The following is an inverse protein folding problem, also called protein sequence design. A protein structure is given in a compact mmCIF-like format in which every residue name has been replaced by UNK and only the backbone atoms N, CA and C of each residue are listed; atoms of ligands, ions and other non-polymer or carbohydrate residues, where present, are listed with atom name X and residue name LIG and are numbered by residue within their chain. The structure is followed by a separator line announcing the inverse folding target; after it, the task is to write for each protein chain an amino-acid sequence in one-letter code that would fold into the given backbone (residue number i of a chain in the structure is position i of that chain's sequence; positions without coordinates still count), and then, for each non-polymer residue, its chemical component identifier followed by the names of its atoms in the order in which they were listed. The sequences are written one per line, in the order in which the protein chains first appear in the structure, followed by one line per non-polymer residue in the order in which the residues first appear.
data_IF_907704241344
#
_entry.id   IF_907704241344
#
_cell.length_a   1.000
_cell.length_b   1.000
_cell.length_c   1.000
_cell.angle_alpha   90.00
_cell.angle_beta   90.00
_cell.angle_gamma   90.00
#
_symmetry.space_group_name_H-M   'P 1'
#
loop_
_entity.id
_entity.type
_entity.pdbx_description
1 polymer ?
#
# COMPACT_ATOMS: atom_id res chain seq x y z
N UNK A 1 9.92 -4.15 13.70
CA UNK A 1 9.38 -3.20 12.85
C UNK A 1 8.74 -2.25 13.11
N UNK A 2 7.67 -2.51 14.25
CA UNK A 2 6.45 -1.89 14.52
C UNK A 2 6.89 -1.12 16.02
N UNK A 3 7.84 -1.52 16.66
CA UNK A 3 8.29 -1.19 17.62
C UNK A 3 8.49 0.64 17.68
N UNK A 4 8.18 1.64 18.40
CA UNK A 4 7.90 2.91 19.00
C UNK A 4 8.99 3.07 19.50
N UNK A 5 10.09 3.42 19.07
CA UNK A 5 11.62 3.37 20.50
C UNK A 5 11.68 4.95 20.61
N UNK A 6 11.67 5.49 22.10
CA UNK A 6 12.16 6.77 22.50
C UNK A 6 13.29 6.68 21.73
N UNK A 7 13.93 7.81 21.63
CA UNK A 7 15.12 8.51 21.19
C UNK A 7 16.46 7.53 21.70
N UNK A 8 16.63 7.62 23.05
CA UNK A 8 17.01 7.45 23.79
C UNK A 8 16.96 5.26 24.03
N UNK A 9 15.80 4.93 24.22
CA UNK A 9 15.62 3.43 23.91
C UNK A 9 16.55 3.79 22.25
N UNK A 10 16.23 3.81 21.97
CA UNK A 10 16.61 3.46 20.32
C UNK A 10 18.37 3.34 20.36
N UNK A 11 18.96 4.24 21.02
CA UNK A 11 20.25 4.58 21.13
C UNK A 11 20.61 3.26 22.07
N UNK A 12 19.69 2.71 22.83
CA UNK A 12 20.68 1.82 23.19
C UNK A 12 20.81 0.30 22.76
N UNK A 13 19.47 0.19 21.75
CA UNK A 13 19.36 -1.02 21.09
C UNK A 13 20.24 -1.03 19.59
N UNK A 14 20.68 0.53 19.58
CA UNK A 14 22.06 0.65 18.55
C UNK A 14 23.23 0.12 18.70
N UNK A 15 23.20 0.59 20.21
CA UNK A 15 24.94 0.36 21.16
C UNK A 15 24.72 -0.87 20.95
N UNK A 16 23.87 -1.55 21.56
CA UNK A 16 24.06 -3.25 21.70
C UNK A 16 24.21 -4.46 20.89
N UNK A 17 23.06 -3.62 20.05
CA UNK A 17 22.80 -4.90 18.81
C UNK A 17 23.41 -4.39 17.29
N UNK A 18 24.36 -3.10 17.40
CA UNK A 18 24.70 -2.53 16.16
C UNK A 18 25.47 -3.69 14.99
N UNK A 19 26.22 -4.46 15.98
CA UNK A 19 27.04 -5.48 15.18
C UNK A 19 25.86 -6.46 14.13
N UNK A 20 24.36 -6.14 14.27
CA UNK A 20 23.71 -7.14 13.46
C UNK A 20 22.47 -6.09 12.76
N UNK A 21 22.85 -4.91 12.98
CA UNK A 21 22.22 -3.98 11.81
C UNK A 21 23.00 -3.05 11.22
N UNK A 22 23.06 -3.67 9.68
CA UNK A 22 23.05 -2.86 8.95
C UNK A 22 22.76 -1.95 8.11
N UNK A 23 23.21 -1.41 6.70
CA UNK A 23 22.51 -0.67 6.23
C UNK A 23 20.95 -1.04 5.36
N UNK A 24 20.77 -2.10 5.74
CA UNK A 24 19.48 -2.34 4.60
C UNK A 24 18.48 -2.55 6.19
N UNK A 25 18.37 -3.40 7.13
CA UNK A 25 18.22 -2.69 8.20
C UNK A 25 17.61 -1.96 8.48
N UNK A 26 18.22 -0.42 8.74
CA UNK A 26 18.60 1.02 9.41
C UNK A 26 17.58 1.81 7.86
N UNK A 27 17.75 1.28 6.60
CA UNK A 27 16.99 1.49 5.34
C UNK A 27 15.68 1.11 5.40
N UNK A 28 15.24 -0.04 5.77
CA UNK A 28 14.04 -0.52 5.69
C UNK A 28 13.25 -0.54 7.03
N UNK A 29 13.91 0.18 8.31
CA UNK A 29 13.40 0.66 9.27
C UNK A 29 13.24 2.40 9.34
N UNK A 30 13.68 2.65 8.06
CA UNK A 30 13.74 4.51 7.89
C UNK A 30 12.64 4.61 7.10
N UNK A 31 12.44 3.64 5.87
CA UNK A 31 11.09 3.46 5.24
C UNK A 31 9.93 3.45 5.93
N UNK A 32 9.97 2.29 6.75
CA UNK A 32 8.92 1.80 7.67
C UNK A 32 8.10 3.18 8.46
N UNK A 33 8.74 3.49 8.93
CA UNK A 33 9.03 5.07 9.79
C UNK A 33 7.81 6.13 9.14
N UNK A 34 8.66 6.28 7.86
CA UNK A 34 7.84 7.56 6.93
C UNK A 34 7.05 7.18 6.37
N UNK A 35 6.14 5.69 5.92
CA UNK A 35 4.96 5.31 5.91
C UNK A 35 4.17 5.89 7.10
N UNK A 36 4.57 5.82 8.07
CA UNK A 36 3.85 5.80 9.74
C UNK A 36 3.30 7.05 10.12
N UNK A 37 4.15 7.93 9.22
CA UNK A 37 4.64 9.86 9.38
C UNK A 37 5.52 10.01 10.89
N UNK A 38 5.97 8.78 10.82
CA UNK A 38 7.27 9.35 12.21
C UNK A 38 8.72 10.27 11.19
N UNK A 39 8.35 10.98 11.04
CA UNK A 39 9.67 11.90 10.43
C UNK A 39 11.03 11.61 11.01
N UNK A 40 10.61 11.99 12.60
CA UNK A 40 11.96 12.51 13.20
C UNK A 40 12.96 10.92 13.27
N UNK A 41 12.18 9.50 13.25
CA UNK A 41 12.34 8.22 13.59
C UNK A 41 13.41 7.87 12.34
N UNK A 42 12.43 7.98 10.55
CA UNK A 42 12.61 7.97 9.67
C UNK A 42 14.03 8.82 9.09
N UNK A 43 13.99 10.08 9.61
CA UNK A 43 15.29 10.45 9.28
C UNK A 43 17.18 9.91 10.28
N UNK A 44 16.53 9.97 11.59
CA UNK A 44 17.76 9.28 12.46
C UNK A 44 17.70 7.72 11.66
N UNK A 45 17.13 7.22 11.63
CA UNK A 45 17.27 5.75 10.46
C UNK A 45 18.00 5.83 9.41
N UNK A 46 17.03 6.31 8.73
CA UNK A 46 18.31 6.97 7.28
C UNK A 46 19.76 7.47 7.55
N UNK A 47 19.82 8.16 8.27
CA UNK A 47 21.34 8.64 8.58
C UNK A 47 22.71 7.48 9.02
N UNK A 48 22.20 6.30 9.62
CA UNK A 48 22.62 5.65 9.99
C UNK A 48 23.18 4.77 8.54
N UNK A 49 21.99 4.68 7.84
CA UNK A 49 21.95 3.56 6.85
C UNK A 49 23.07 4.46 5.57
N UNK A 50 23.20 5.29 5.77
CA UNK A 50 24.12 6.13 4.76
C UNK A 50 23.48 7.36 4.46
N UNK A 51 24.48 8.54 3.96
CA UNK A 51 24.29 9.59 3.01
C UNK A 51 23.26 9.31 1.86
N UNK A 52 22.93 8.62 0.88
CA UNK A 52 22.35 8.04 -0.07
C UNK A 52 20.67 7.82 0.45
N UNK A 53 20.83 6.68 1.03
CA UNK A 53 19.64 6.99 2.16
C UNK A 53 18.83 7.77 2.65
N UNK A 54 19.78 8.44 3.00
CA UNK A 54 19.15 10.00 3.79
C UNK A 54 18.84 11.12 2.67
N UNK A 55 19.00 10.95 2.01
CA UNK A 55 18.89 11.77 0.76
C UNK A 55 17.46 11.44 0.20
N UNK A 56 17.17 10.07 0.49
CA UNK A 56 15.96 9.59 -0.15
C UNK A 56 14.87 10.11 0.74
N UNK A 57 15.19 9.53 2.08
CA UNK A 57 14.29 9.70 3.35
C UNK A 57 13.89 11.04 3.10
N UNK A 58 14.77 12.04 2.67
CA UNK A 58 14.14 13.27 3.20
C UNK A 58 13.07 13.97 2.22
N UNK A 59 13.56 13.70 0.90
CA UNK A 59 12.60 13.25 -0.14
C UNK A 59 11.05 12.60 -0.15
N UNK A 60 11.30 11.65 0.35
CA UNK A 60 10.31 10.54 0.81
C UNK A 60 9.43 11.31 1.96
N UNK A 61 9.97 11.92 3.04
CA UNK A 61 9.33 12.89 4.30
C UNK A 61 8.68 13.58 3.97
N UNK A 62 9.62 14.58 3.11
CA UNK A 62 9.17 16.33 2.59
C UNK A 62 7.75 15.96 1.98
N UNK A 63 7.60 14.70 1.31
CA UNK A 63 6.19 14.64 0.08
C UNK A 63 5.25 14.24 1.04
N UNK A 64 5.59 13.73 2.52
CA UNK A 64 4.09 13.36 3.29
C UNK A 64 3.55 14.85 3.93
N UNK A 65 4.60 15.69 3.75
CA UNK A 65 4.21 16.83 4.96
C UNK A 65 4.48 18.14 4.00
N UNK A 66 3.53 17.75 2.88
CA UNK A 66 3.42 19.34 1.73
C UNK A 66 4.66 20.22 1.46
N UNK A 67 5.82 19.51 2.05
CA UNK A 67 7.15 20.45 1.70
C UNK A 67 7.77 19.96 0.72
N UNK A 68 7.47 18.97 0.36
CA UNK A 68 8.35 18.35 -0.76
C UNK A 68 8.42 19.36 -2.31
N UNK A 69 9.96 20.22 -2.34
CA UNK A 69 9.98 20.70 -3.90
C UNK A 69 10.88 19.29 -4.76
N UNK A 70 10.71 19.60 -5.53
CA UNK A 70 11.19 19.39 -7.06
C UNK A 70 12.52 19.20 -6.66
N UNK A 71 13.22 19.65 -6.40
CA UNK A 71 14.43 19.48 -5.97
C UNK A 71 15.03 18.74 -4.58
N UNK A 72 14.15 18.17 -3.86
CA UNK A 72 14.33 17.19 -2.98
C UNK A 72 14.24 16.24 -3.85
N UNK A 73 12.99 16.04 -4.50
CA UNK A 73 13.78 14.41 -5.33
C UNK A 73 14.38 14.47 -6.93
N UNK A 74 14.85 15.51 -6.81
CA UNK A 74 16.15 15.71 -7.94
C UNK A 74 17.53 15.86 -7.58
N UNK A 75 17.43 15.64 -5.96
CA UNK A 75 18.85 15.18 -5.09
C UNK A 75 18.69 13.71 -4.56
N UNK A 76 17.81 13.24 -5.24
CA UNK A 76 17.99 11.54 -4.83
C UNK A 76 18.58 11.04 -5.63
N UNK A 77 20.06 10.13 -5.56
CA UNK A 77 21.15 9.44 -6.14
C UNK A 77 20.29 9.28 -7.37
N UNK A 78 20.96 8.73 -8.63
CA UNK A 78 20.00 8.02 -9.68
C UNK A 78 19.66 6.32 -9.71
N UNK A 79 20.76 5.59 -8.97
CA UNK A 79 20.19 4.49 -8.14
C UNK A 79 18.95 4.43 -7.40
N UNK A 80 18.31 5.33 -6.81
CA UNK A 80 17.07 5.80 -5.98
C UNK A 80 16.31 5.92 -6.47
N UNK A 81 16.31 6.77 -7.86
CA UNK A 81 15.02 7.13 -9.09
C UNK A 81 13.86 6.38 -8.92
N UNK A 82 14.07 5.37 -8.80
CA UNK A 82 12.58 3.85 -8.93
C UNK A 82 12.85 3.06 -7.78
N UNK A 83 13.55 3.60 -6.53
CA UNK A 83 12.83 3.15 -5.40
C UNK A 83 11.10 3.30 -5.02
N UNK A 84 11.24 2.09 -4.62
CA UNK A 84 9.35 1.88 -4.50
C UNK A 84 8.84 2.89 -3.39
N UNK A 85 9.96 3.36 -2.23
CA UNK A 85 9.58 4.59 -1.16
C UNK A 85 9.44 6.03 -2.00
N UNK A 86 10.05 6.30 -2.43
CA UNK A 86 9.84 6.97 -3.76
C UNK A 86 9.09 7.50 -4.85
N UNK A 87 8.46 6.55 -5.35
CA UNK A 87 7.47 6.09 -5.67
C UNK A 87 5.71 6.24 -4.86
N UNK A 88 6.13 5.76 -4.22
CA UNK A 88 5.26 6.03 -3.00
C UNK A 88 5.09 7.42 -2.31
N UNK A 89 6.25 7.99 -2.46
CA UNK A 89 6.09 9.11 -1.82
C UNK A 89 4.88 10.28 -2.90
N UNK A 90 5.59 10.08 -3.89
CA UNK A 90 5.22 10.63 -5.37
C UNK A 90 3.87 10.64 -5.12
N UNK A 91 3.27 9.31 -5.25
CA UNK A 91 1.54 8.66 -4.89
C UNK A 91 0.72 9.65 -3.88
N UNK A 92 1.77 9.74 -3.24
CA UNK A 92 0.86 9.97 -1.94
C UNK A 92 0.62 11.43 -1.95
N UNK A 93 1.92 12.19 -2.27
CA UNK A 93 1.42 13.81 -2.27
C UNK A 93 0.43 14.27 -3.66
N UNK A 94 0.52 13.23 -4.95
CA UNK A 94 -0.80 13.46 -5.98
C UNK A 94 -1.85 13.56 -5.27
N UNK A 95 -2.25 12.38 -4.67
CA UNK A 95 -3.44 11.99 -3.88
C UNK A 95 -3.83 13.00 -2.87
N UNK A 96 -3.17 13.35 -2.26
CA UNK A 96 -3.23 14.55 -1.14
C UNK A 96 -3.83 15.72 -1.75
N UNK A 97 -2.96 16.36 -3.51
CA UNK A 97 -3.48 17.82 -3.89
C UNK A 97 -4.12 16.97 -4.38
N UNK A 98 -5.20 16.37 -4.42
CA UNK A 98 -6.26 15.58 -5.43
C UNK A 98 -5.98 15.75 -6.57
N UNK A 99 -4.78 15.28 -7.45
CA UNK A 99 -4.44 15.24 -8.65
C UNK A 99 -4.93 13.29 -8.65
N UNK A 100 -6.03 13.11 -8.65
CA UNK A 100 -6.68 11.41 -8.50
C UNK A 100 -6.00 10.54 -9.53
N UNK A 101 -6.04 11.54 -10.80
CA UNK A 101 -5.69 10.82 -12.01
C UNK A 101 -3.87 10.46 -12.27
N UNK A 102 -3.83 11.54 -11.86
CA UNK A 102 -1.62 11.23 -11.98
C UNK A 102 -1.29 9.86 -10.60
N UNK A 103 -2.14 10.48 -9.46
CA UNK A 103 -1.61 9.75 -8.64
C UNK A 103 -2.18 8.11 -8.99
N UNK A 104 -3.53 7.78 -9.42
CA UNK A 104 -3.93 6.61 -10.21
C UNK A 104 -3.43 6.04 -11.28
N UNK A 105 -2.04 6.72 -12.12
CA UNK A 105 -1.24 6.49 -13.34
C UNK A 105 0.32 5.79 -12.80
N UNK A 106 0.26 6.63 -11.62
CA UNK A 106 1.89 6.29 -10.97
C UNK A 106 1.60 5.37 -10.14
N UNK A 107 0.21 4.77 -9.50
CA UNK A 107 0.19 3.98 -8.65
C UNK A 107 0.01 2.26 -9.76
N UNK A 108 -0.30 2.63 -10.98
CA UNK A 108 -0.52 1.17 -11.59
C UNK A 108 1.00 1.21 -12.37
N UNK A 109 2.01 2.57 -12.60
CA UNK A 109 3.34 1.64 -12.61
C UNK A 109 4.35 1.45 -11.67
N UNK A 110 3.80 1.66 -10.72
CA UNK A 110 4.69 1.55 -9.50
C UNK A 110 5.00 -0.38 -8.90
N UNK A 111 5.98 -0.77 -8.60
CA UNK A 111 5.96 -1.48 -8.35
C UNK A 111 5.01 -2.76 -7.25
N UNK A 112 5.04 -3.91 -7.54
CA UNK A 112 4.14 -4.42 -6.77
C UNK A 112 4.69 -6.00 -5.87
N UNK A 113 5.91 -6.16 -6.29
CA UNK A 113 6.51 -7.37 -5.21
C UNK A 113 6.86 -6.91 -3.93
N UNK A 114 5.72 -7.47 -2.85
CA UNK A 114 5.99 -7.30 -1.70
C UNK A 114 7.24 -7.38 -0.79
N UNK A 115 8.50 -7.79 -1.21
CA UNK A 115 9.67 -8.07 -1.05
C UNK A 115 10.31 -6.38 -1.27
N UNK A 116 9.89 -5.70 -2.43
CA UNK A 116 10.10 -4.09 -2.57
C UNK A 116 9.59 -3.32 -1.57
N UNK A 117 8.59 -3.64 -1.39
CA UNK A 117 7.65 -2.43 -0.62
C UNK A 117 8.07 -2.23 0.50
N UNK A 118 8.53 -2.79 0.67
CA UNK A 118 8.35 -2.62 2.87
C UNK A 118 7.81 -2.96 3.94
N UNK A 119 6.43 -2.29 3.49
CA UNK A 119 4.98 -2.54 4.21
C UNK A 119 4.42 -2.70 3.09
N UNK A 120 3.63 -3.08 2.38
CA UNK A 120 2.77 -3.74 1.24
C UNK A 120 1.23 -3.56 1.88
N UNK A 121 0.75 -3.41 3.39
CA UNK A 121 -0.06 -3.03 3.64
C UNK A 121 -0.35 -1.52 3.96
N UNK A 122 0.56 -0.99 4.14
CA UNK A 122 0.52 0.79 4.01
C UNK A 122 -0.08 1.35 2.30
N UNK A 123 0.99 0.57 1.61
CA UNK A 123 0.35 0.08 0.16
C UNK A 123 -0.99 -0.19 -0.54
N UNK A 124 -1.68 -1.01 0.36
CA UNK A 124 -2.66 -1.24 0.29
C UNK A 124 -3.27 0.12 0.85
N UNK A 125 -3.60 0.62 2.01
CA UNK A 125 -4.12 1.53 2.54
C UNK A 125 -4.30 2.84 1.41
N UNK A 126 -3.07 3.07 0.76
CA UNK A 126 -2.92 4.02 -0.42
C UNK A 126 -3.76 4.18 -1.84
N UNK A 127 -3.62 2.30 -2.12
CA UNK A 127 -4.53 2.20 -3.08
C UNK A 127 -6.06 2.21 -2.78
N UNK A 128 -6.03 1.77 -1.45
CA UNK A 128 -7.53 1.83 -1.32
C UNK A 128 -8.35 3.71 -1.49
N UNK A 129 -7.47 4.29 -0.65
CA UNK A 129 -8.04 5.65 -1.22
C UNK A 129 -8.12 6.40 -2.22
N UNK A 130 -7.52 5.90 -3.12
CA UNK A 130 -7.14 6.19 -4.36
C UNK A 130 -8.12 5.32 -5.13
N UNK A 131 -8.52 4.36 -4.91
CA UNK A 131 -9.63 3.65 -5.81
C UNK A 131 -10.79 4.45 -5.65
N UNK A 132 -11.77 4.63 -4.23
CA UNK A 132 -12.62 5.11 -3.37
C UNK A 132 -12.71 6.60 -4.38
N UNK A 133 -11.71 7.40 -4.17
CA UNK A 133 -11.26 8.58 -5.29
C UNK A 133 -12.12 8.32 -6.71
N UNK A 134 -11.85 7.81 -7.58
CA UNK A 134 -11.54 6.88 -8.69
C UNK A 134 -12.89 6.51 -9.05
N UNK A 135 -13.82 5.85 -7.84
CA UNK A 135 -15.52 5.42 -7.76
C UNK A 135 -16.26 6.73 -7.97
N UNK A 136 -15.94 7.35 -6.89
CA UNK A 136 -16.59 8.88 -6.60
C UNK A 136 -16.43 9.92 -8.12
N UNK A 137 -15.54 9.67 -8.98
CA UNK A 137 -15.25 10.59 -10.04
C UNK A 137 -15.84 9.57 -11.66
N UNK A 138 -16.60 8.24 -10.91
CA UNK A 138 -16.99 7.48 -12.14
C UNK A 138 -15.94 6.26 -12.77
N UNK A 139 -14.98 6.60 -12.56
CA UNK A 139 -13.79 5.73 -13.00
C UNK A 139 -13.66 4.43 -12.44
N UNK A 140 -14.28 3.57 -12.38
CA UNK A 140 -14.97 2.17 -11.79
C UNK A 140 -13.58 1.03 -12.52
N UNK A 141 -13.31 1.24 -13.53
CA UNK A 141 -12.68 0.34 -14.55
C UNK A 141 -11.23 1.06 -13.91
N UNK A 142 -10.42 1.61 -13.90
CA UNK A 142 -9.57 2.04 -12.85
C UNK A 142 -9.45 2.26 -11.49
N UNK A 143 -10.95 2.27 -10.93
CA UNK A 143 -10.84 1.88 -9.37
C UNK A 143 -10.75 0.55 -9.06
N UNK A 144 -11.24 -0.11 -10.17
CA UNK A 144 -10.78 -1.92 -10.41
C UNK A 144 -9.31 -2.53 -10.32
N UNK A 145 -9.13 -1.99 -11.62
CA UNK A 145 -7.53 -2.31 -11.35
C UNK A 145 -6.24 -2.07 -10.05
N UNK A 146 -6.94 -1.02 -9.80
CA UNK A 146 -5.58 -0.42 -8.63
C UNK A 146 -6.22 -1.26 -7.20
N UNK A 147 -6.95 -1.50 -7.06
CA UNK A 147 -7.82 -2.17 -5.75
C UNK A 147 -7.55 -4.36 -6.18
N UNK A 148 -7.47 -4.39 -7.32
CA UNK A 148 -7.39 -6.04 -8.18
C UNK A 148 -5.57 -6.29 -8.09
N UNK A 149 -5.10 -5.17 -8.18
CA UNK A 149 -3.50 -5.51 -8.27
C UNK A 149 -2.86 -5.10 -6.84
N UNK A 150 -3.39 -4.94 -5.63
CA UNK A 150 -3.00 -5.09 -4.73
C UNK A 150 -1.64 -6.11 -4.51
N UNK A 151 -0.66 -5.63 -2.90
CA UNK A 151 0.56 -6.38 -2.78
C UNK A 151 0.24 -6.84 -1.17
N UNK A 152 -1.36 -6.74 -1.05
CA UNK A 152 -1.46 -6.75 0.49
C UNK A 152 -1.13 -8.22 1.17
N UNK A 153 -0.34 -7.94 2.74
CA UNK A 153 0.08 -9.65 2.87
C UNK A 153 -0.58 -9.82 4.49
N UNK A 154 -0.95 -8.78 4.88
CA UNK A 154 -1.59 -9.09 6.51
C UNK A 154 -2.96 -9.85 6.05
N UNK A 155 -3.45 -10.66 6.89
CA UNK A 155 -4.64 -11.31 6.38
C UNK A 155 -5.90 -10.34 6.55
N UNK A 156 -6.02 -9.59 7.42
CA UNK A 156 -6.80 -8.16 7.29
C UNK A 156 -6.77 -7.30 6.06
N UNK A 157 -5.79 -6.91 5.93
CA UNK A 157 -5.40 -5.84 4.49
C UNK A 157 -5.58 -6.54 3.10
N UNK A 158 -5.39 -8.23 3.02
CA UNK A 158 -5.74 -8.82 2.13
C UNK A 158 -7.42 -9.44 2.13
N UNK A 159 -8.21 -9.43 2.94
CA UNK A 159 -9.51 -9.62 3.07
C UNK A 159 -9.83 -8.23 2.61
N UNK A 160 -9.29 -6.95 3.26
CA UNK A 160 -10.09 -5.84 2.98
C UNK A 160 -10.27 -5.88 1.25
N UNK A 161 -8.59 -6.03 0.85
CA UNK A 161 -8.38 -5.50 -0.56
C UNK A 161 -9.40 -6.58 -1.82
N UNK A 162 -8.98 -7.84 -1.36
CA UNK A 162 -10.22 -9.05 -2.10
C UNK A 162 -11.25 -8.36 -2.05
N UNK A 163 -12.13 -7.95 -0.77
CA UNK A 163 -13.35 -7.40 -0.77
C UNK A 163 -13.85 -6.07 -1.79
N UNK A 164 -12.84 -5.34 -1.58
CA UNK A 164 -12.76 -4.17 -2.73
C UNK A 164 -12.91 -4.24 -4.16
N UNK A 165 -11.72 -5.31 -4.45
CA UNK A 165 -12.00 -5.73 -5.51
C UNK A 165 -13.07 -6.38 -6.60
N UNK A 166 -13.40 -7.49 -5.90
CA UNK A 166 -14.86 -7.89 -5.71
C UNK A 166 -16.13 -7.13 -5.40
N UNK A 167 -15.91 -6.48 -4.76
CA UNK A 167 -16.96 -5.21 -5.12
C UNK A 167 -17.47 -4.20 -5.93
N UNK A 168 -16.09 -3.81 -6.34
CA UNK A 168 -15.96 -2.47 -7.55
C UNK A 168 -16.47 -3.14 -8.65
N UNK A 169 -15.92 -4.52 -9.24
CA UNK A 169 -16.61 -5.48 -10.20
C UNK A 169 -17.48 -5.72 -10.14
N UNK A 170 -18.41 -6.18 -9.19
CA UNK A 170 -19.73 -6.64 -8.94
C UNK A 170 -20.51 -5.36 -8.81
N UNK A 171 -20.27 -4.46 -8.36
CA UNK A 171 -21.39 -3.27 -8.19
C UNK A 171 -21.01 -2.30 -9.41
N UNK A 172 -20.10 -1.82 -9.68
CA UNK A 172 -19.90 -0.47 -10.54
C UNK A 172 -19.12 -1.27 -12.05
N UNK A 173 -18.88 -2.45 -12.01
CA UNK A 173 -18.48 -3.32 -13.53
C UNK A 173 -19.91 -3.99 -14.20
N UNK A 174 -20.59 -4.08 -13.37
CA UNK A 174 -21.74 -5.54 -13.25
C UNK A 174 -21.26 -6.31 -13.92
N UNK A 175 -19.30 -6.86 -13.59
CA UNK A 175 -18.98 -8.17 -14.27
C UNK A 175 -18.75 -9.09 -13.16
N UNK A 176 -19.85 -10.11 -12.53
CA UNK A 176 -19.80 -11.23 -11.68
C UNK A 176 -18.47 -12.56 -11.71
N UNK A 177 -18.27 -12.44 -12.96
CA UNK A 177 -17.04 -13.18 -13.32
C UNK A 177 -15.69 -12.83 -12.84
N UNK A 178 -15.42 -11.26 -13.15
CA UNK A 178 -14.32 -10.90 -12.36
C UNK A 178 -14.69 -10.75 -10.58
N UNK A 179 -15.93 -10.26 -10.12
CA UNK A 179 -15.69 -10.31 -8.97
C UNK A 179 -15.37 -11.37 -7.95
N UNK A 180 -16.39 -12.75 -8.36
CA UNK A 180 -16.19 -14.47 -8.37
C UNK A 180 -14.79 -15.01 -7.84
N UNK A 181 -13.23 -14.27 -8.34
CA UNK A 181 -12.76 -14.72 -7.90
C UNK A 181 -11.79 -13.93 -6.96
N UNK A 182 -11.88 -12.95 -6.39
CA UNK A 182 -11.88 -12.19 -5.26
C UNK A 182 -12.28 -12.20 -4.35
N UNK A 183 -13.93 -12.81 -4.39
CA UNK A 183 -14.55 -13.29 -2.98
C UNK A 183 -14.10 -14.57 -2.70
N UNK A 184 -13.79 -15.09 -3.90
CA UNK A 184 -12.90 -16.88 -3.51
C UNK A 184 -11.65 -17.11 -2.19
N UNK A 185 -11.02 -15.65 -2.88
CA UNK A 185 -9.25 -15.99 -2.01
C UNK A 185 -10.13 -14.97 -0.73
N UNK A 186 -10.87 -13.42 -0.61
CA UNK A 186 -11.18 -13.46 0.56
C UNK A 186 -11.83 -14.43 1.82
N UNK A 187 -12.29 -15.17 0.93
CA UNK A 187 -13.09 -16.77 1.73
C UNK A 187 -11.86 -17.55 2.39
N UNK A 188 -10.84 -18.13 1.40
CA UNK A 188 -9.95 -18.67 1.89
C UNK A 188 -8.64 -17.95 2.99
N UNK A 189 -8.52 -16.52 3.38
CA UNK A 189 -7.88 -15.78 3.94
C UNK A 189 -8.80 -15.60 5.24
N UNK A 190 -10.18 -15.61 4.85
CA UNK A 190 -11.06 -15.60 6.53
C UNK A 190 -10.65 -16.71 7.50
N UNK A 191 -10.14 -15.96 8.58
CA UNK A 191 -9.73 -16.95 9.64
C UNK A 191 -10.88 -16.36 10.91
N UNK A 192 -12.11 -15.19 10.48
CA UNK A 192 -13.02 -15.11 11.54
C UNK A 192 -14.56 -15.51 11.49
N UNK A 193 -15.29 -16.44 11.77
CA UNK A 193 -16.62 -16.30 11.48
C UNK A 193 -17.48 -15.53 11.32
N UNK A 194 -16.97 -14.30 11.28
CA UNK A 194 -17.77 -12.81 10.37
C UNK A 194 -16.83 -12.60 9.38
N UNK A 195 -15.58 -12.85 9.14
CA UNK A 195 -15.22 -12.54 8.19
C UNK A 195 -15.45 -13.47 6.42
N UNK A 196 -15.83 -14.68 7.44
CA UNK A 196 -16.19 -16.05 6.57
C UNK A 196 -17.27 -15.69 6.22
N UNK A 197 -18.20 -15.22 6.76
CA UNK A 197 -19.71 -15.03 6.74
C UNK A 197 -19.58 -14.04 6.04
N UNK A 198 -19.01 -12.71 5.45
CA UNK A 198 -19.52 -11.62 4.53
C UNK A 198 -18.47 -11.93 3.26
N UNK A 199 -17.43 -12.75 3.18
CA UNK A 199 -16.72 -13.48 1.93
C UNK A 199 -17.96 -14.48 1.55
N UNK A 200 -18.74 -15.66 2.14
CA UNK A 200 -19.95 -16.43 1.75
C UNK A 200 -20.95 -16.18 1.22
N UNK A 201 -21.51 -14.56 1.91
CA UNK A 201 -22.50 -13.80 1.24
C UNK A 201 -22.07 -13.02 0.08
N UNK A 202 -21.19 -12.49 -0.55
CA UNK A 202 -20.82 -11.38 -1.45
C UNK A 202 -20.48 -12.83 -2.56
N UNK A 203 -20.03 -14.27 -2.32
CA UNK A 203 -19.83 -14.98 -2.88
C UNK A 203 -21.10 -15.38 -3.73
N UNK A 204 -21.95 -15.88 -2.61
CA UNK A 204 -23.32 -15.64 -3.55
C UNK A 204 -24.14 -14.64 -4.02
N UNK A 205 -23.87 -13.61 -3.44
CA UNK A 205 -24.46 -12.16 -4.27
C UNK A 205 -23.20 -12.21 -5.88
N UNK A 206 -22.21 -12.49 -5.94
CA UNK A 206 -21.47 -12.58 -7.41
C UNK A 206 -22.14 -14.01 -8.37
N UNK A 207 -22.38 -15.11 -7.62
CA UNK A 207 -23.40 -16.30 -8.57
C UNK A 207 -24.52 -15.86 -8.78
N UNK A 208 -25.38 -15.24 -7.76
CA UNK A 208 -26.93 -14.71 -8.42
C UNK A 208 -26.89 -13.69 -9.62
N UNK A 209 -25.76 -12.95 -9.48
CA UNK A 209 -25.89 -11.95 -10.96
C UNK A 209 -24.80 -12.44 -12.15
N UNK A 210 -24.42 -13.67 -12.19
CA UNK A 210 -23.95 -14.75 -12.97
C UNK A 210 -24.83 -14.95 -14.32
N UNK A 211 -25.18 -15.35 -15.30
CA UNK A 211 -25.71 -15.88 -16.22
C UNK A 211 -26.26 -17.21 -15.96
N UNK A 212 -25.36 -17.88 -15.33
CA UNK A 212 -25.88 -18.94 -15.14
C UNK A 212 -26.69 -18.87 -13.56
N UNK A 213 -26.71 -18.02 -12.94
CA UNK A 213 -26.62 -17.50 -11.54
C UNK A 213 -27.65 -18.37 -10.46
N UNK A 214 -28.85 -18.90 -11.14
CA UNK A 214 -29.77 -19.45 -10.57
C UNK A 214 -29.43 -20.67 -9.49
N UNK A 215 -28.29 -21.34 -10.70
CA UNK A 215 -28.08 -22.88 -9.78
C UNK A 215 -27.01 -22.88 -9.68
N UNK A 216 -25.87 -21.78 -9.34
CA UNK A 216 -25.34 -21.39 -8.69
C UNK A 216 -25.41 -21.02 -7.50
N UNK A 217 -26.05 -20.19 -7.07
CA UNK A 217 -26.31 -20.05 -5.73
C UNK A 217 -27.22 -20.70 -4.79
N UNK A 218 -27.88 -21.96 -5.43
CA UNK A 218 -28.53 -23.18 -4.49
C UNK A 218 -27.53 -24.13 -3.90
#
# INVERSE_FOLDING_TARGET
READFSAPLEKSVVTEFGEFLGKTEHRTRAVFAAYKERDGVALRAAALAGPDVTALLRAVVAATNDGASDKLFAAVPAEWQKDASLAFARIHRLRKANKIEEAAQAMLAAPRDPAELVDPDEWWTERRLIARKLLDKGDAATAFRIAAEHSATGAEQRIEAEFHAGWIALRFLNDPGKAAPHFARMAETAATPLSLSRALYWRGRAAEASPDGTEAAR
#
